data_IF_475728951249
#
_entry.id   IF_475728951249
#
_cell.length_a   1.000
_cell.length_b   1.000
_cell.length_c   1.000
_cell.angle_alpha   90.00
_cell.angle_beta   90.00
_cell.angle_gamma   90.00
#
_symmetry.space_group_name_H-M   'P 1'
#
loop_
_entity.id
_entity.type
_entity.pdbx_description
1 polymer ?
#
# COMPACT_ATOMS: atom_id res chain seq x y z
N UNK A 1 37.78 -22.72 45.56
CA UNK A 1 38.77 -22.95 44.23
C UNK A 1 37.50 -21.66 43.57
N UNK A 2 38.38 -20.65 43.08
CA UNK A 2 36.92 -19.44 42.52
C UNK A 2 37.41 -19.96 40.93
N UNK A 3 36.40 -19.87 40.50
CA UNK A 3 36.59 -20.83 38.78
C UNK A 3 36.22 -19.01 37.45
N UNK A 4 37.23 -18.99 37.16
CA UNK A 4 36.81 -17.96 36.31
C UNK A 4 36.18 -18.12 34.92
N UNK A 5 34.83 -17.81 34.97
CA UNK A 5 34.57 -17.39 32.92
C UNK A 5 35.43 -16.42 32.63
N UNK A 6 35.69 -17.29 31.45
CA UNK A 6 36.57 -16.37 30.19
C UNK A 6 35.26 -15.89 29.79
N UNK A 7 35.63 -14.61 29.39
CA UNK A 7 35.04 -13.50 28.62
C UNK A 7 34.57 -14.39 26.72
N UNK A 8 33.52 -14.85 26.36
CA UNK A 8 33.45 -14.80 25.03
C UNK A 8 33.48 -13.77 24.26
N UNK A 9 34.82 -13.92 23.34
CA UNK A 9 35.02 -12.73 22.56
C UNK A 9 33.90 -12.79 21.20
N UNK A 10 33.22 -11.89 21.22
CA UNK A 10 32.36 -11.38 20.30
C UNK A 10 33.35 -10.85 19.48
N UNK A 11 33.52 -12.17 18.16
CA UNK A 11 34.30 -11.04 16.82
C UNK A 11 33.08 -9.95 16.39
N UNK A 12 33.28 -8.96 15.73
CA UNK A 12 32.60 -8.65 15.06
C UNK A 12 32.76 -8.83 14.09
N UNK A 13 31.79 -9.41 12.71
CA UNK A 13 31.75 -9.81 11.51
C UNK A 13 31.50 -8.77 10.73
N UNK A 14 32.54 -8.45 9.97
CA UNK A 14 32.46 -7.03 9.38
C UNK A 14 31.53 -7.59 8.07
N UNK A 15 30.56 -6.86 7.54
CA UNK A 15 29.50 -7.18 6.94
C UNK A 15 30.24 -6.93 5.45
N UNK A 16 30.74 -7.69 4.78
CA UNK A 16 31.05 -7.97 3.97
C UNK A 16 29.77 -8.14 2.58
N UNK A 17 29.76 -7.15 1.90
CA UNK A 17 29.78 -7.13 0.94
C UNK A 17 29.69 -7.96 -0.08
N UNK A 18 28.79 -9.36 -0.91
CA UNK A 18 29.37 -10.23 -1.87
C UNK A 18 29.89 -9.39 -3.32
N UNK A 19 31.30 -9.61 -3.57
CA UNK A 19 31.76 -9.30 -4.48
C UNK A 19 31.86 -9.83 -5.60
N UNK A 20 31.53 -11.04 -5.88
CA UNK A 20 31.01 -12.08 -6.80
C UNK A 20 29.75 -12.11 -7.14
N UNK A 21 29.45 -11.19 -8.55
CA UNK A 21 28.45 -11.18 -9.46
C UNK A 21 28.48 -12.25 -10.06
N UNK A 22 29.41 -13.53 -10.40
CA UNK A 22 29.25 -14.42 -10.65
C UNK A 22 28.30 -15.46 -10.95
N UNK A 23 27.07 -15.39 -10.79
CA UNK A 23 25.90 -16.42 -10.18
C UNK A 23 24.80 -15.88 -11.46
N UNK A 24 24.95 -15.72 -12.39
CA UNK A 24 23.98 -15.27 -13.16
C UNK A 24 23.06 -16.36 -13.47
N UNK A 25 21.77 -16.32 -12.70
CA UNK A 25 21.11 -17.07 -13.34
C UNK A 25 20.40 -16.84 -15.18
N UNK A 26 20.75 -18.01 -15.34
CA UNK A 26 20.50 -18.20 -17.33
C UNK A 26 18.89 -18.32 -16.90
N UNK A 27 18.37 -17.09 -17.50
CA UNK A 27 16.46 -17.06 -17.35
C UNK A 27 15.95 -18.07 -18.68
N UNK A 28 15.72 -18.64 -17.96
CA UNK A 28 14.58 -19.25 -18.96
C UNK A 28 13.06 -18.69 -19.60
N UNK A 29 12.66 -18.83 -20.25
CA UNK A 29 11.29 -18.42 -20.68
C UNK A 29 9.96 -18.96 -19.81
N UNK A 30 10.29 -19.51 -19.01
CA UNK A 30 9.32 -19.67 -17.63
C UNK A 30 9.45 -19.08 -16.67
N UNK A 31 10.32 -18.48 -16.39
CA UNK A 31 11.59 -17.34 -14.63
C UNK A 31 10.44 -16.32 -15.44
N UNK A 32 9.76 -15.70 -13.96
CA UNK A 32 9.16 -14.63 -13.52
C UNK A 32 9.89 -13.75 -12.79
N UNK A 33 11.37 -14.25 -12.72
CA UNK A 33 12.23 -12.89 -12.03
C UNK A 33 13.47 -13.43 -12.70
N UNK A 34 14.35 -12.67 -12.09
CA UNK A 34 16.32 -12.74 -12.06
C UNK A 34 16.97 -12.13 -11.13
N UNK A 35 18.44 -13.39 -11.07
CA UNK A 35 19.18 -12.65 -10.13
C UNK A 35 19.55 -11.21 -10.27
N UNK A 36 19.70 -10.63 -8.97
CA UNK A 36 20.12 -8.98 -8.51
C UNK A 36 19.23 -7.91 -8.76
N UNK A 37 19.24 -7.03 -8.41
CA UNK A 37 18.12 -5.51 -8.21
C UNK A 37 18.56 -5.15 -9.22
N UNK A 38 17.78 -4.38 -10.00
CA UNK A 38 17.73 -3.98 -11.10
C UNK A 38 17.62 -1.87 -10.81
N UNK A 39 17.63 -1.50 -9.75
CA UNK A 39 18.03 -0.17 -9.37
C UNK A 39 18.73 -0.20 -7.97
N UNK A 40 19.70 0.79 -8.13
CA UNK A 40 20.20 1.42 -6.92
C UNK A 40 19.47 2.11 -5.93
N UNK A 41 18.15 2.42 -5.79
CA UNK A 41 17.27 3.21 -4.95
C UNK A 41 16.59 2.18 -4.56
N UNK A 42 16.45 1.88 -3.29
CA UNK A 42 15.64 1.34 -2.67
C UNK A 42 14.58 2.10 -1.54
N UNK A 43 13.11 1.93 -1.54
CA UNK A 43 12.10 3.08 -1.28
C UNK A 43 11.85 1.85 -0.20
N UNK A 44 11.12 0.97 -0.05
CA UNK A 44 10.94 -0.02 0.72
C UNK A 44 11.58 -0.99 1.11
N UNK A 45 11.54 -1.07 2.24
CA UNK A 45 12.17 -2.64 3.18
C UNK A 45 11.16 -3.18 4.00
N UNK A 46 10.70 -4.57 3.81
CA UNK A 46 10.06 -5.00 4.60
C UNK A 46 10.57 -6.65 4.73
N UNK A 47 9.87 -7.06 6.16
CA UNK A 47 10.71 -8.00 6.56
C UNK A 47 9.20 -8.67 6.84
N UNK A 48 9.45 -10.29 6.33
CA UNK A 48 7.75 -11.30 6.20
C UNK A 48 8.10 -12.00 7.44
N UNK A 49 7.00 -11.54 8.44
CA UNK A 49 7.30 -11.65 10.01
C UNK A 49 8.39 -12.56 9.90
N UNK A 50 8.49 -13.81 10.80
CA UNK A 50 9.55 -14.40 11.24
C UNK A 50 10.42 -15.47 10.09
N UNK A 51 10.39 -14.94 8.67
CA UNK A 51 10.85 -15.71 7.94
C UNK A 51 12.16 -15.11 7.23
N UNK A 52 12.95 -15.94 6.77
CA UNK A 52 13.94 -15.14 5.87
C UNK A 52 14.03 -14.37 5.16
N UNK A 53 12.47 -14.06 4.85
CA UNK A 53 12.91 -13.03 3.27
C UNK A 53 12.53 -11.90 3.65
N UNK A 54 12.98 -10.87 2.56
CA UNK A 54 12.62 -9.70 3.13
C UNK A 54 12.14 -9.16 1.60
N UNK A 55 11.03 -8.08 2.05
CA UNK A 55 10.89 -7.50 0.59
C UNK A 55 11.25 -6.31 0.34
N UNK A 56 11.80 -5.49 -1.09
CA UNK A 56 12.22 -4.68 -1.25
C UNK A 56 11.92 -3.63 -2.64
N UNK A 57 11.31 -2.79 -2.04
CA UNK A 57 10.89 -2.18 -3.28
C UNK A 57 11.81 -1.19 -3.61
N UNK A 58 11.92 -1.32 -4.94
CA UNK A 58 13.16 -0.63 -6.22
C UNK A 58 12.44 0.33 -7.09
N UNK A 59 13.22 1.43 -7.43
CA UNK A 59 12.54 2.29 -8.74
C UNK A 59 12.56 1.51 -9.98
N UNK A 60 12.73 0.29 -9.88
CA UNK A 60 12.52 -0.81 -11.06
C UNK A 60 12.07 -2.04 -10.64
N UNK A 61 11.49 -1.93 -9.92
CA UNK A 61 10.37 -3.09 -9.56
C UNK A 61 10.60 -3.72 -8.63
N UNK A 62 9.70 -4.57 -7.83
CA UNK A 62 10.00 -5.54 -6.65
C UNK A 62 11.03 -6.56 -6.63
N UNK A 63 11.92 -6.55 -5.48
CA UNK A 63 13.05 -7.36 -5.29
C UNK A 63 12.52 -8.37 -3.80
N UNK A 64 12.72 -9.82 -4.06
CA UNK A 64 13.07 -10.47 -2.59
C UNK A 64 14.44 -11.15 -2.32
N UNK A 65 14.70 -10.84 -1.11
CA UNK A 65 16.09 -11.17 -0.65
C UNK A 65 15.52 -12.53 0.52
N UNK A 66 15.64 -13.93 -0.16
CA UNK A 66 16.27 -15.03 0.62
C UNK A 66 17.42 -15.07 1.76
N UNK A 67 17.89 -15.40 2.88
CA UNK A 67 18.81 -16.02 3.24
C UNK A 67 19.74 -15.02 3.67
N UNK A 68 19.70 -13.79 3.64
CA UNK A 68 20.67 -12.19 3.21
C UNK A 68 21.71 -12.70 1.96
N UNK A 69 21.56 -13.93 1.10
CA UNK A 69 22.88 -14.06 -0.24
C UNK A 69 22.14 -13.93 -1.35
N UNK A 70 20.66 -14.53 -1.16
CA UNK A 70 20.15 -14.41 -2.68
C UNK A 70 19.34 -13.53 -3.19
N UNK A 71 19.53 -12.69 -3.86
CA UNK A 71 18.58 -11.17 -4.27
C UNK A 71 17.68 -11.98 -5.38
N UNK A 72 16.97 -11.47 -5.72
CA UNK A 72 15.86 -11.46 -7.01
C UNK A 72 14.72 -10.71 -7.18
N UNK A 73 15.15 -9.95 -8.42
CA UNK A 73 13.44 -9.11 -9.19
C UNK A 73 12.67 -9.70 -10.15
N UNK A 74 11.41 -9.59 -9.74
CA UNK A 74 10.40 -9.87 -10.59
C UNK A 74 10.54 -9.30 -11.99
N UNK A 75 9.91 -9.75 -12.54
CA UNK A 75 9.66 -9.46 -13.92
C UNK A 75 8.18 -8.47 -14.07
N UNK A 76 8.05 -7.22 -15.18
CA UNK A 76 7.27 -6.67 -15.40
C UNK A 76 6.49 -7.29 -16.27
N UNK A 77 5.01 -6.35 -16.31
CA UNK A 77 4.30 -6.84 -17.65
C UNK A 77 3.84 -5.37 -17.56
N UNK A 78 3.42 -4.81 -18.81
CA UNK A 78 2.09 -4.61 -19.23
C UNK A 78 0.93 -4.81 -18.76
N UNK A 79 0.78 -5.69 -20.15
CA UNK A 79 -0.28 -6.27 -19.86
C UNK A 79 -0.69 -7.36 -18.77
N UNK A 80 -1.63 -6.71 -17.62
CA UNK A 80 -1.96 -7.30 -16.58
C UNK A 80 -3.65 -7.10 -16.46
N UNK A 81 -4.35 -7.66 -15.94
CA UNK A 81 -5.44 -7.73 -16.14
C UNK A 81 -5.97 -7.39 -14.67
N UNK A 82 -6.84 -6.53 -14.29
CA UNK A 82 -7.87 -6.17 -13.23
C UNK A 82 -8.32 -7.21 -12.59
N UNK A 83 -8.11 -7.48 -11.23
CA UNK A 83 -8.67 -8.75 -10.48
C UNK A 83 -8.02 -10.02 -10.88
N UNK A 84 -7.31 -10.06 -11.88
CA UNK A 84 -6.63 -11.60 -11.88
C UNK A 84 -5.40 -11.94 -11.53
N UNK A 85 -4.85 -13.06 -11.99
CA UNK A 85 -3.74 -13.87 -11.39
C UNK A 85 -2.53 -12.93 -12.45
N UNK A 86 -1.31 -12.77 -12.16
CA UNK A 86 -0.73 -12.23 -12.66
C UNK A 86 0.51 -13.05 -13.26
N UNK A 87 0.65 -14.01 -13.28
CA UNK A 87 1.20 -15.35 -13.35
C UNK A 87 2.65 -14.92 -13.05
N UNK A 88 2.97 -14.06 -12.07
CA UNK A 88 4.00 -13.88 -11.51
C UNK A 88 5.10 -12.81 -12.21
N UNK A 89 4.46 -11.98 -12.95
CA UNK A 89 4.95 -10.75 -13.53
C UNK A 89 4.43 -9.81 -12.62
N UNK A 90 4.92 -8.47 -12.54
CA UNK A 90 4.75 -7.51 -11.78
C UNK A 90 4.35 -6.07 -12.76
N UNK A 91 3.21 -4.78 -12.09
CA UNK A 91 3.53 -3.95 -12.56
C UNK A 91 4.79 -3.39 -12.93
N UNK A 92 4.70 -2.71 -14.50
CA UNK A 92 5.79 -2.09 -15.02
C UNK A 92 6.10 -0.55 -14.00
N UNK A 93 7.06 0.14 -13.60
CA UNK A 93 6.89 1.16 -12.42
C UNK A 93 8.44 0.55 -11.20
N UNK A 94 8.50 1.91 -10.19
CA UNK A 94 8.88 1.54 -8.98
C UNK A 94 7.95 1.05 -8.12
N UNK A 95 8.41 0.41 -6.97
CA UNK A 95 7.36 -0.02 -5.86
C UNK A 95 6.98 1.64 -5.17
N UNK A 96 5.91 1.84 -4.70
CA UNK A 96 5.65 2.92 -4.01
C UNK A 96 5.62 2.85 -2.46
N UNK A 97 4.81 1.58 -2.04
CA UNK A 97 3.89 0.83 -0.87
C UNK A 97 4.44 -0.39 -0.84
N UNK A 98 4.85 -1.11 0.19
CA UNK A 98 4.60 -2.41 0.94
C UNK A 98 4.49 -2.69 1.93
N UNK A 99 3.51 -3.16 2.53
CA UNK A 99 2.74 -4.19 3.55
C UNK A 99 2.90 -5.37 3.60
N UNK A 100 2.87 -6.02 4.88
CA UNK A 100 3.49 -7.39 5.52
C UNK A 100 2.66 -7.58 6.45
N UNK A 101 2.06 -8.80 6.58
CA UNK A 101 1.49 -9.64 7.74
C UNK A 101 0.86 -11.08 7.46
N UNK A 102 1.74 -11.56 8.28
CA UNK A 102 1.77 -13.24 8.23
C UNK A 102 2.36 -13.43 7.27
N UNK A 103 1.35 -13.70 6.22
CA UNK A 103 2.02 -14.42 5.15
C UNK A 103 1.23 -13.81 3.62
N UNK A 104 0.76 -12.63 4.37
CA UNK A 104 -0.26 -11.71 3.50
C UNK A 104 0.85 -10.53 3.04
N UNK A 105 1.05 -10.04 1.53
CA UNK A 105 2.12 -9.09 0.87
C UNK A 105 1.09 -8.37 0.19
N UNK A 106 0.97 -6.90 0.23
CA UNK A 106 0.54 -6.04 -0.75
C UNK A 106 1.65 -4.74 -1.31
N UNK A 107 1.77 -4.82 -2.88
CA UNK A 107 2.57 -4.20 -2.99
C UNK A 107 2.08 -2.88 -3.77
N UNK A 108 2.35 -1.87 -3.90
CA UNK A 108 2.23 -0.70 -4.65
C UNK A 108 2.71 -0.66 -5.67
N UNK A 109 2.58 0.46 -7.09
CA UNK A 109 3.36 0.10 -7.84
C UNK A 109 2.67 1.90 -8.47
N UNK A 110 3.95 2.64 -8.93
CA UNK A 110 3.66 4.12 -9.50
C UNK A 110 5.04 4.07 -10.69
N UNK A 111 4.41 5.31 -11.19
CA UNK A 111 5.61 5.59 -12.56
C UNK A 111 5.16 7.22 -12.56
N UNK A 112 5.91 8.03 -14.01
CA UNK A 112 5.43 9.41 -14.43
C UNK A 112 4.81 8.91 -15.31
N UNK A 113 4.06 10.07 -15.64
CA UNK A 113 3.81 10.37 -17.49
C UNK A 113 3.27 11.74 -17.58
N UNK A 114 4.31 12.21 -18.38
CA UNK A 114 4.04 13.98 -18.83
C UNK A 114 4.64 14.49 -16.96
N UNK A 115 5.17 14.66 -16.39
CA UNK A 115 5.76 14.70 -15.56
C UNK A 115 4.71 14.93 -14.29
N UNK A 116 3.40 14.29 -14.33
CA UNK A 116 2.58 13.33 -13.36
C UNK A 116 2.48 12.69 -12.50
N UNK A 117 2.43 12.47 -11.21
CA UNK A 117 2.97 10.95 -10.86
C UNK A 117 1.55 10.11 -10.96
N UNK A 118 1.32 8.99 -11.11
CA UNK A 118 0.76 7.76 -11.19
C UNK A 118 0.70 6.59 -11.07
N UNK A 119 -0.05 5.97 -9.83
CA UNK A 119 -0.63 5.34 -9.76
C UNK A 119 -0.45 3.91 -10.02
N UNK A 120 -0.35 2.74 -10.77
CA UNK A 120 0.30 1.68 -11.89
C UNK A 120 -0.37 0.48 -11.33
N UNK A 121 -0.87 0.38 -10.39
CA UNK A 121 -2.23 -0.61 -9.58
C UNK A 121 -1.27 -1.10 -8.38
N UNK A 122 -1.63 -2.41 -7.76
CA UNK A 122 -1.58 -3.13 -6.43
C UNK A 122 -1.86 -4.60 -7.20
N UNK A 123 -0.30 -5.28 -6.85
CA UNK A 123 -0.56 -6.28 -6.13
C UNK A 123 -0.83 -6.95 -5.21
N UNK A 124 -1.47 -8.38 -5.06
CA UNK A 124 -1.97 -8.61 -3.63
C UNK A 124 -1.67 -10.25 -3.01
N UNK A 125 -0.70 -10.71 -2.40
CA UNK A 125 -1.09 -12.17 -2.40
C UNK A 125 -1.39 -12.73 -1.23
N UNK A 126 -1.96 -13.56 -0.71
CA UNK A 126 -2.27 -14.20 0.78
C UNK A 126 -1.04 -14.99 0.83
N UNK A 127 -0.40 -15.66 0.32
CA UNK A 127 0.62 -17.16 0.50
C UNK A 127 1.83 -16.88 0.54
N UNK A 128 2.49 -15.45 0.19
CA UNK A 128 3.99 -14.90 -0.19
C UNK A 128 4.85 -16.36 0.82
N UNK A 129 4.73 -16.73 1.20
CA UNK A 129 5.85 -17.57 2.16
C UNK A 129 5.79 -18.89 1.42
N UNK A 130 4.90 -19.35 0.28
CA UNK A 130 5.03 -20.86 -0.52
C UNK A 130 6.09 -20.44 -1.52
N UNK A 131 6.23 -21.53 -2.38
CA UNK A 131 7.22 -21.52 -3.11
C UNK A 131 6.95 -20.95 -4.52
N UNK A 132 6.04 -21.07 -4.37
CA UNK A 132 4.96 -20.39 -6.15
C UNK A 132 3.97 -19.30 -4.97
N UNK A 133 3.74 -18.32 -4.75
CA UNK A 133 3.08 -17.45 -4.67
C UNK A 133 1.48 -17.38 -5.47
N UNK A 134 0.85 -17.15 -5.41
CA UNK A 134 0.11 -16.28 -6.49
C UNK A 134 -0.31 -15.20 -5.69
N UNK A 135 -0.33 -14.28 -7.22
CA UNK A 135 -0.59 -12.90 -6.73
C UNK A 135 -1.48 -12.32 -7.78
N UNK A 136 -2.56 -11.47 -7.21
CA UNK A 136 -3.38 -10.91 -7.84
C UNK A 136 -3.44 -9.54 -8.23
N UNK A 137 -3.28 -9.24 -9.40
CA UNK A 137 -3.32 -7.13 -10.37
C UNK A 137 -4.51 -6.39 -9.92
N UNK A 138 -4.27 -5.69 -9.09
CA UNK A 138 -6.01 -4.71 -9.10
C UNK A 138 -5.14 -3.25 -9.68
N UNK A 139 -6.13 -2.40 -10.63
CA UNK A 139 -5.89 -1.40 -11.03
C UNK A 139 -5.87 -0.47 -9.79
N UNK A 140 -4.91 1.08 -10.17
CA UNK A 140 -5.50 1.84 -9.01
C UNK A 140 -6.43 1.81 -8.61
N UNK A 141 -7.14 1.94 -7.47
CA UNK A 141 -8.07 2.48 -6.87
C UNK A 141 -9.38 3.59 -7.16
N UNK A 142 -9.98 3.73 -8.20
CA UNK A 142 -10.46 4.98 -8.59
C UNK A 142 -12.31 4.88 -8.46
N UNK A 143 -12.60 6.26 -8.74
CA UNK A 143 -13.84 6.29 -8.36
C UNK A 143 -14.78 6.09 -9.73
N UNK A 144 -15.95 6.21 -9.97
CA UNK A 144 -17.15 6.22 -10.99
C UNK A 144 -17.29 7.17 -11.31
N UNK A 145 -17.34 8.30 -12.39
CA UNK A 145 -18.15 9.37 -12.55
C UNK A 145 -18.73 10.37 -11.73
N UNK A 146 -20.19 9.15 -11.82
CA UNK A 146 -21.52 9.89 -10.93
C UNK A 146 -21.51 9.42 -9.17
N UNK A 147 -19.91 8.42 -8.74
CA UNK A 147 -19.65 8.49 -7.14
C UNK A 147 -19.93 9.46 -5.99
N UNK A 148 -20.67 10.45 -6.24
CA UNK A 148 -20.69 11.71 -5.59
C UNK A 148 -20.79 11.37 -4.00
N UNK A 149 -21.85 10.38 -3.85
CA UNK A 149 -22.34 9.66 -2.67
C UNK A 149 -22.24 8.31 -2.28
N UNK A 150 -21.39 7.81 -1.25
CA UNK A 150 -21.12 6.61 -1.43
C UNK A 150 -20.90 6.06 0.33
N UNK A 151 -21.48 4.75 0.34
CA UNK A 151 -22.01 3.88 1.41
C UNK A 151 -20.28 4.29 2.38
N UNK A 152 -20.68 4.38 3.88
CA UNK A 152 -20.02 3.97 5.34
C UNK A 152 -20.64 3.46 5.83
N UNK A 153 -19.68 2.84 6.78
CA UNK A 153 -19.88 2.39 7.75
C UNK A 153 -21.25 1.39 8.42
N UNK A 154 -21.69 0.67 7.23
CA UNK A 154 -23.19 0.30 7.15
C UNK A 154 -24.32 1.06 8.42
N UNK A 155 -24.12 2.47 7.88
CA UNK A 155 -24.97 3.35 8.64
C UNK A 155 -25.58 4.45 7.59
N UNK A 156 -25.02 4.29 6.86
CA UNK A 156 -25.53 5.86 5.67
C UNK A 156 -24.52 5.98 4.57
N UNK A 157 -24.31 7.16 3.71
CA UNK A 157 -23.37 7.65 2.82
C UNK A 157 -22.88 8.39 3.04
N UNK A 158 -21.88 8.97 2.64
CA UNK A 158 -20.85 10.17 3.06
C UNK A 158 -20.72 10.63 1.14
N UNK A 159 -20.90 12.51 1.21
CA UNK A 159 -21.05 12.52 0.11
C UNK A 159 -19.34 13.47 -0.30
N UNK A 160 -18.37 13.40 -1.46
CA UNK A 160 -17.40 14.02 -1.95
C UNK A 160 -17.08 13.85 -3.22
N UNK A 161 -16.07 14.06 -3.69
CA UNK A 161 -15.24 14.78 -5.24
C UNK A 161 -15.16 13.23 -5.31
N UNK A 162 -15.54 12.70 -6.41
CA UNK A 162 -14.83 11.67 -7.09
C UNK A 162 -13.95 11.63 -7.81
N UNK A 163 -12.85 10.46 -7.61
CA UNK A 163 -11.28 10.91 -8.11
C UNK A 163 -11.13 9.26 -8.91
N UNK A 164 -11.60 10.10 -10.34
CA UNK A 164 -12.08 8.98 -11.81
C UNK A 164 -10.65 8.90 -12.70
N UNK A 165 -10.06 8.97 -12.30
CA UNK A 165 -8.76 8.94 -12.43
C UNK A 165 -7.21 8.47 -11.73
N UNK A 166 -5.85 8.27 -12.16
CA UNK A 166 -4.90 7.61 -11.35
C UNK A 166 -3.62 8.54 -11.53
N UNK A 167 -3.93 9.75 -12.27
CA UNK A 167 -3.09 10.99 -11.83
C UNK A 167 -3.18 11.52 -10.72
N UNK A 168 -1.91 11.72 -10.07
CA UNK A 168 -1.97 12.09 -8.72
C UNK A 168 -2.63 11.15 -7.81
N UNK A 169 -3.17 10.03 -7.88
CA UNK A 169 -3.31 8.92 -6.76
C UNK A 169 -2.69 8.44 -6.49
N UNK A 170 -1.32 8.32 -6.82
CA UNK A 170 -0.15 7.20 -6.32
C UNK A 170 -0.41 7.00 -4.66
N UNK A 171 -0.22 5.35 -4.72
CA UNK A 171 -0.26 5.25 -3.15
C UNK A 171 0.86 4.71 -2.17
N UNK A 172 0.86 6.01 -1.56
CA UNK A 172 2.18 6.61 -1.00
C UNK A 172 2.42 5.51 0.30
N UNK A 173 1.51 4.73 0.77
CA UNK A 173 1.75 4.06 1.44
C UNK A 173 1.18 2.97 1.87
N UNK A 174 0.87 1.95 2.64
CA UNK A 174 -0.13 1.03 2.89
C UNK A 174 0.20 -0.26 4.47
N UNK A 175 -1.25 -0.15 5.07
CA UNK A 175 -0.65 -1.07 6.28
C UNK A 175 -2.16 -2.08 6.21
N UNK A 176 -1.60 -3.42 6.56
CA UNK A 176 -2.64 -4.62 6.56
C UNK A 176 -3.13 -4.56 8.14
N UNK A 177 -4.49 -4.58 8.56
CA UNK A 177 -4.87 -4.92 9.79
C UNK A 177 -6.71 -5.13 9.84
N UNK A 178 -7.15 -5.39 10.99
CA UNK A 178 -8.28 -5.47 10.89
C UNK A 178 -9.55 -6.24 9.96
N UNK A 179 -8.43 -6.88 8.83
CA UNK A 179 -9.69 -7.61 7.73
C UNK A 179 -9.12 -6.56 6.76
N UNK A 180 -8.36 -5.43 6.31
CA UNK A 180 -8.24 -5.08 5.48
C UNK A 180 -7.15 -4.49 4.91
N UNK A 181 -6.69 -4.23 4.07
CA UNK A 181 -5.57 -3.30 3.32
C UNK A 181 -6.17 -1.84 3.51
N UNK A 182 -4.98 -1.30 4.22
CA UNK A 182 -5.67 0.17 4.32
C UNK A 182 -4.11 1.62 3.58
N UNK A 183 -4.38 1.85 2.53
CA UNK A 183 -3.70 1.98 1.59
C UNK A 183 -4.30 4.09 1.77
N UNK A 184 -2.81 4.89 1.34
CA UNK A 184 -3.19 6.44 1.16
C UNK A 184 -2.68 6.78 0.04
N UNK A 185 -3.56 7.79 -0.68
CA UNK A 185 -3.30 8.83 -1.87
C UNK A 185 -3.71 10.28 -1.43
N UNK A 186 -2.72 10.87 -2.27
CA UNK A 186 -2.88 12.21 -2.71
C UNK A 186 -4.22 12.54 -2.78
N UNK A 187 -4.66 12.26 -4.09
CA UNK A 187 -6.25 12.42 -5.07
C UNK A 187 -7.03 11.24 -4.00
N UNK A 188 -6.80 9.84 -3.96
CA UNK A 188 -7.67 8.96 -3.26
C UNK A 188 -8.10 9.23 -1.70
N UNK A 189 -7.22 10.19 -1.15
CA UNK A 189 -7.50 10.26 0.32
C UNK A 189 -6.97 8.45 0.91
N UNK A 190 -7.81 8.05 2.10
CA UNK A 190 -7.44 7.09 2.46
C UNK A 190 -8.53 5.74 2.26
N UNK A 191 -8.34 4.39 1.61
CA UNK A 191 -8.91 4.02 0.86
C UNK A 191 -8.95 2.49 1.66
N UNK A 192 -9.75 1.53 1.87
CA UNK A 192 -9.54 0.40 2.18
C UNK A 192 -9.93 -0.82 1.68
N UNK A 193 -9.02 -1.84 0.99
CA UNK A 193 -9.26 -3.12 0.65
C UNK A 193 -9.74 -3.98 1.80
N UNK A 194 -11.25 -4.38 1.24
CA UNK A 194 -11.56 -5.69 2.11
C UNK A 194 -11.43 -6.97 1.83
N UNK A 195 -10.16 -7.31 2.68
CA UNK A 195 -9.63 -9.31 2.41
C UNK A 195 -10.82 -9.83 1.69
N UNK A 196 -11.74 -10.10 2.62
CA UNK A 196 -12.63 -10.83 2.79
C UNK A 196 -13.70 -11.35 1.01
N UNK A 197 -14.05 -9.28 0.73
CA UNK A 197 -14.58 -9.75 -0.79
C UNK A 197 -13.99 -9.56 -1.82
N UNK A 198 -12.64 -8.81 -1.69
CA UNK A 198 -12.18 -7.97 -2.58
C UNK A 198 -12.90 -6.71 -2.77
N UNK A 199 -13.34 -5.99 -2.18
CA UNK A 199 -13.50 -4.63 -2.29
C UNK A 199 -13.07 -3.56 -1.76
N UNK A 200 -12.86 -2.38 -2.97
CA UNK A 200 -12.45 -1.04 -2.54
C UNK A 200 -13.47 -0.01 -1.67
N UNK A 201 -13.07 0.49 -0.58
CA UNK A 201 -14.09 1.32 0.42
C UNK A 201 -13.16 3.02 0.41
N UNK A 202 -13.86 3.72 -0.06
CA UNK A 202 -13.58 4.96 1.09
C UNK A 202 -13.42 4.90 1.90
N UNK A 203 -12.92 6.23 2.80
CA UNK A 203 -12.31 5.93 3.84
C UNK A 203 -12.54 7.58 4.63
N UNK A 204 -13.90 8.64 5.01
CA UNK A 204 -13.86 9.10 5.52
C UNK A 204 -12.68 10.12 6.80
N UNK A 205 -12.18 10.69 6.51
CA UNK A 205 -11.18 11.94 7.09
C UNK A 205 -11.85 12.92 7.84
N UNK A 206 -11.87 13.78 9.18
CA UNK A 206 -11.86 15.01 9.60
C UNK A 206 -11.95 16.00 8.47
N UNK A 207 -12.48 17.15 7.71
CA UNK A 207 -12.48 18.47 7.47
C UNK A 207 -11.15 19.17 7.74
N UNK A 208 -10.27 20.55 7.94
CA UNK A 208 -9.21 20.67 8.13
C UNK A 208 -9.59 21.39 9.08
N UNK A 209 -11.23 22.25 9.65
CA UNK A 209 -11.36 22.56 10.81
C UNK A 209 -11.89 21.65 11.97
N UNK A 210 -12.06 20.10 11.60
CA UNK A 210 -12.78 19.53 12.61
C UNK A 210 -11.78 19.07 13.04
N UNK A 211 -11.76 19.05 14.56
CA UNK A 211 -11.44 18.42 15.71
C UNK A 211 -12.00 16.88 15.66
N UNK A 212 -13.49 16.57 15.79
CA UNK A 212 -13.80 15.73 15.33
C UNK A 212 -14.60 15.24 14.21
N UNK A 213 -14.63 13.78 13.43
CA UNK A 213 -15.56 13.38 12.71
C UNK A 213 -16.16 12.22 13.11
N UNK A 214 -17.86 12.42 13.46
CA UNK A 214 -18.73 11.30 14.18
C UNK A 214 -19.12 10.83 12.84
N UNK A 215 -19.07 9.63 12.61
CA UNK A 215 -19.40 8.62 11.74
C UNK A 215 -19.93 7.38 11.73
N UNK A 216 -20.24 7.12 12.98
CA UNK A 216 -21.31 6.08 13.97
C UNK A 216 -22.46 5.97 14.45
N UNK A 217 -22.89 7.79 14.75
CA UNK A 217 -24.19 7.76 15.30
C UNK A 217 -25.04 8.88 14.16
N UNK A 218 -26.32 7.46 14.29
CA UNK A 218 -27.73 7.82 13.37
C UNK A 218 -27.87 9.39 13.36
N UNK A 219 -27.36 10.57 14.77
CA UNK A 219 -27.54 11.73 14.65
C UNK A 219 -26.73 12.56 13.73
N UNK A 220 -25.62 12.16 13.64
CA UNK A 220 -24.96 12.58 12.84
C UNK A 220 -25.39 12.61 11.03
N UNK A 221 -26.42 12.13 10.91
CA UNK A 221 -27.31 11.95 9.37
C UNK A 221 -28.26 12.13 9.71
N UNK A 222 -28.69 12.67 8.30
CA UNK A 222 -30.02 13.60 7.35
C UNK A 222 -30.37 12.83 6.29
N UNK A 223 -31.58 12.70 6.64
CA UNK A 223 -32.56 12.08 5.53
C UNK A 223 -32.56 13.10 4.33
N UNK A 224 -31.93 12.80 3.21
CA UNK A 224 -32.13 13.79 1.87
C UNK A 224 -32.53 12.59 0.49
N UNK A 225 -33.67 12.64 -0.19
CA UNK A 225 -33.61 11.82 -1.28
C UNK A 225 -34.01 10.34 -1.10
N UNK A 226 -34.44 9.95 0.40
CA UNK A 226 -34.34 8.05 0.87
C UNK A 226 -33.24 7.56 1.58
N UNK A 227 -31.95 8.70 1.57
CA UNK A 227 -30.42 7.99 1.76
C UNK A 227 -30.31 8.96 3.39
N UNK A 228 -29.69 8.20 4.13
CA UNK A 228 -29.16 8.78 5.47
C UNK A 228 -27.89 9.23 4.87
N UNK A 229 -27.68 10.73 4.93
CA UNK A 229 -26.16 11.57 3.86
C UNK A 229 -25.57 12.02 5.37
N UNK A 230 -24.21 12.00 5.62
CA UNK A 230 -23.40 12.81 6.82
C UNK A 230 -23.96 14.10 6.60
N UNK A 231 -23.95 14.64 7.84
CA UNK A 231 -24.47 16.60 7.69
C UNK A 231 -23.41 16.93 7.98
N UNK A 232 -23.14 17.92 7.10
CA UNK A 232 -21.96 19.25 7.27
C UNK A 232 -20.68 18.69 6.75
N UNK A 233 -20.46 17.84 5.94
CA UNK A 233 -19.46 16.91 5.59
C UNK A 233 -19.38 16.74 3.81
N UNK A 234 -18.46 17.39 3.09
CA UNK A 234 -17.68 16.64 1.92
C UNK A 234 -16.12 16.12 1.69
N UNK A 235 -16.02 14.54 1.48
CA UNK A 235 -14.65 14.80 0.91
C UNK A 235 -14.23 15.15 -0.48
N UNK A 236 -13.34 16.49 -0.09
CA UNK A 236 -12.68 16.62 -1.29
C UNK A 236 -11.20 17.01 -0.57
N UNK A 237 -10.31 16.28 -1.55
CA UNK A 237 -8.89 16.32 -1.45
C UNK A 237 -8.40 17.59 -2.20
N UNK A 238 -8.57 18.54 -3.05
CA UNK A 238 -8.28 19.57 -3.51
C UNK A 238 -8.02 20.58 -2.69
N UNK A 239 -6.87 21.44 -3.08
CA UNK A 239 -6.71 22.57 -2.31
C UNK A 239 -7.67 23.39 -1.41
N UNK A 240 -7.82 23.84 -0.17
CA UNK A 240 -8.59 24.94 0.50
C UNK A 240 -9.05 26.40 0.01
N UNK A 241 -8.36 26.69 -0.80
CA UNK A 241 -9.00 27.75 -2.00
C UNK A 241 -9.79 27.33 -3.05
N UNK A 242 -9.63 25.65 -3.68
CA UNK A 242 -10.84 25.37 -4.04
C UNK A 242 -12.11 24.96 -3.67
N UNK A 243 -12.30 24.91 -2.46
CA UNK A 243 -12.95 24.65 -1.58
C UNK A 243 -12.57 22.90 -1.16
N UNK A 244 -11.51 22.38 -1.31
CA UNK A 244 -11.21 21.06 -0.31
C UNK A 244 -10.44 21.22 0.92
N UNK A 245 -10.01 20.42 1.16
CA UNK A 245 -9.30 19.97 2.39
C UNK A 245 -7.77 19.50 2.54
N UNK A 246 -6.72 19.62 2.89
CA UNK A 246 -5.30 19.24 2.95
C UNK A 246 -5.32 18.19 3.87
N UNK A 247 -6.58 17.88 5.23
CA UNK A 247 -6.81 16.59 5.97
C UNK A 247 -7.22 15.53 5.05
N UNK A 248 -7.75 15.39 3.95
CA UNK A 248 -7.80 14.69 2.87
C UNK A 248 -7.05 13.86 1.84
N UNK A 249 -6.10 14.81 1.90
CA UNK A 249 -5.38 14.36 1.23
C UNK A 249 -3.45 13.76 2.69
N UNK A 250 -3.75 11.99 1.95
CA UNK A 250 -3.59 11.19 2.66
C UNK A 250 -2.05 10.36 2.13
N UNK A 251 -0.68 10.45 2.97
CA UNK A 251 0.20 10.14 2.81
C UNK A 251 0.90 8.66 3.29
N UNK A 252 0.51 8.41 4.66
CA UNK A 252 0.82 7.82 5.58
C UNK A 252 -0.13 6.65 6.22
N UNK A 253 -0.11 5.43 6.69
CA UNK A 253 -0.86 4.97 7.89
C UNK A 253 -0.46 3.57 8.44
N UNK A 254 -1.20 3.63 9.68
CA UNK A 254 -0.72 2.46 10.13
C UNK A 254 -1.44 1.95 11.34
N UNK A 255 -2.07 0.51 10.71
CA UNK A 255 -2.88 -0.25 11.34
C UNK A 255 -2.60 -0.81 12.54
N UNK A 256 -2.79 -0.74 13.61
CA UNK A 256 -2.48 -1.15 15.13
C UNK A 256 -3.60 -1.52 15.83
N UNK A 257 -3.99 -2.47 16.26
CA UNK A 257 -4.70 -3.40 17.09
C UNK A 257 -6.41 -3.01 16.29
N UNK A 258 -6.91 -2.22 17.37
CA UNK A 258 -8.16 -1.43 16.53
C UNK A 258 -8.41 -0.49 16.08
N UNK A 259 -7.06 0.47 16.36
CA UNK A 259 -6.79 1.85 15.67
C UNK A 259 -6.35 1.97 14.67
N UNK A 260 -6.57 2.88 13.93
CA UNK A 260 -5.90 3.05 12.44
C UNK A 260 -4.80 4.90 12.68
N UNK A 261 -4.15 4.76 12.77
CA UNK A 261 -3.84 6.13 12.66
C UNK A 261 -3.09 6.76 11.10
N UNK A 262 -3.33 7.39 10.49
CA UNK A 262 -3.19 8.25 9.14
C UNK A 262 -2.76 9.67 9.04
N UNK A 263 -1.69 9.73 8.17
CA UNK A 263 -0.68 11.07 8.30
C UNK A 263 -1.17 11.77 6.41
N UNK A 264 -1.94 12.84 6.98
CA UNK A 264 -2.27 14.00 5.67
C UNK A 264 -1.59 14.63 5.69
N UNK A 265 -1.74 15.76 4.67
CA UNK A 265 -1.43 17.18 4.40
C UNK A 265 -1.40 18.16 5.51
N UNK A 266 -2.53 17.73 6.19
CA UNK A 266 -3.10 18.56 7.43
C UNK A 266 -2.54 18.03 9.40
N UNK A 267 -1.83 17.16 9.34
CA UNK A 267 -1.47 16.38 10.35
C UNK A 267 -1.83 15.36 10.59
N UNK A 268 -2.52 14.28 11.72
CA UNK A 268 -2.30 12.77 11.70
C UNK A 268 -3.80 12.96 12.50
N UNK A 269 -4.52 11.70 11.82
CA UNK A 269 -5.92 11.36 12.26
C UNK A 269 -5.37 10.07 12.81
N UNK A 270 -6.51 9.51 14.02
CA UNK A 270 -6.87 8.39 14.74
C UNK A 270 -8.56 7.72 14.73
N UNK A 271 -8.55 7.04 14.32
CA UNK A 271 -9.89 6.57 14.29
C UNK A 271 -9.75 4.64 14.30
#
# INVERSE_FOLDING_TARGET
>A
MITYLAAQETTAAKFRLPNNFSSRKTVSVSDTSQTGLLSNVISEIRIQGDTSWVWLGTGRGLSRVKDSLNIETFFTSTDLTNGSSTGGYFPVGGVSAIAVKGDTVFVAFASSENDFPIGKGVVYTANSATENPVWIYYDQPVDLADAETFPWGGIGFVQGLPITVAQYNVTYDASIGNGYVWITSWAGGLRRYKISDGSWERVPVPEDDQLTLITCADSSYELVDGKNILKNFYMNPRDPIDGGNHNHKAFSVLSYNDTIWVGTANGINRG
#
